data_IF_746032495684
#
_entry.id   IF_746032495684
#
_cell.length_a   1.000
_cell.length_b   1.000
_cell.length_c   1.000
_cell.angle_alpha   90.00
_cell.angle_beta   90.00
_cell.angle_gamma   90.00
#
_symmetry.space_group_name_H-M   'P 1'
#
loop_
_entity.id
_entity.type
_entity.pdbx_description
1 polymer ?
#
# COMPACT_ATOMS: atom_id res chain seq x y z
N UNK A 1 29.03 1.54 -12.47
CA UNK A 1 27.64 1.72 -12.48
C UNK A 1 26.94 2.01 -10.89
N UNK A 2 26.39 2.41 -10.28
CA UNK A 2 26.08 2.30 -9.37
C UNK A 2 24.07 2.15 -9.41
N UNK A 3 23.84 1.14 -9.16
CA UNK A 3 22.28 1.11 -9.18
C UNK A 3 21.71 2.00 -8.35
N UNK A 4 21.27 3.16 -8.79
CA UNK A 4 19.92 3.98 -7.99
C UNK A 4 19.23 2.92 -7.63
N UNK A 5 19.19 2.02 -6.39
CA UNK A 5 18.08 1.01 -6.00
C UNK A 5 16.84 2.37 -5.74
N UNK A 6 15.39 2.46 -6.66
CA UNK A 6 14.41 2.85 -5.69
C UNK A 6 14.19 2.52 -4.63
N UNK A 7 14.17 3.36 -3.63
CA UNK A 7 13.85 2.60 -2.11
C UNK A 7 12.31 3.07 -2.06
N UNK A 8 11.36 2.03 -2.04
CA UNK A 8 9.77 2.43 -1.76
C UNK A 8 9.32 2.09 -0.64
N UNK A 9 8.95 3.17 0.39
CA UNK A 9 8.31 2.82 1.71
C UNK A 9 6.83 2.64 1.04
N UNK A 10 6.24 1.52 1.97
CA UNK A 10 4.92 1.29 2.46
C UNK A 10 4.81 1.87 3.44
N UNK A 11 4.61 3.10 3.53
CA UNK A 11 4.72 3.94 5.11
C UNK A 11 3.25 2.66 6.12
N UNK A 12 4.05 2.54 7.12
CA UNK A 12 2.51 2.04 8.36
C UNK A 12 1.65 2.60 8.88
N UNK A 13 0.72 2.79 8.32
CA UNK A 13 -0.76 3.66 8.59
C UNK A 13 -0.91 2.99 10.44
N UNK A 14 -0.83 3.70 11.30
CA UNK A 14 -1.55 3.02 12.69
C UNK A 14 -3.21 3.23 12.64
N UNK A 15 -3.58 4.39 12.33
CA UNK A 15 -5.18 3.53 12.08
C UNK A 15 -6.03 2.47 11.52
N UNK A 16 -5.29 1.89 10.11
CA UNK A 16 -5.71 1.41 9.08
C UNK A 16 -5.39 0.11 10.12
N UNK A 17 -4.42 -0.29 10.71
CA UNK A 17 -4.00 -1.22 10.76
C UNK A 17 -4.69 -1.57 12.56
N UNK A 18 -5.07 -0.86 13.29
CA UNK A 18 -6.08 -0.53 14.69
C UNK A 18 -7.53 -0.93 13.97
N UNK A 19 -8.50 0.02 13.14
CA UNK A 19 -9.33 -0.41 12.29
C UNK A 19 -9.39 -1.76 11.99
N UNK A 20 -8.74 -2.47 11.31
CA UNK A 20 -8.68 -3.45 10.85
C UNK A 20 -8.57 -4.64 11.93
N UNK A 21 -7.58 -4.37 13.18
CA UNK A 21 -7.49 -5.29 14.32
C UNK A 21 -9.16 -5.32 15.12
N UNK A 22 -9.74 -3.77 15.41
CA UNK A 22 -11.09 -4.17 15.66
C UNK A 22 -11.99 -5.09 15.24
N UNK A 23 -11.74 -5.07 13.49
CA UNK A 23 -12.42 -5.47 12.63
C UNK A 23 -12.72 -7.12 12.71
N UNK A 24 -11.13 -7.73 12.86
CA UNK A 24 -11.15 -9.22 12.78
C UNK A 24 -10.91 -9.62 13.89
N UNK A 25 -10.25 -8.98 15.09
CA UNK A 25 -9.63 -9.71 16.48
C UNK A 25 -10.82 -9.23 17.75
N UNK A 26 -11.99 -8.04 17.51
CA UNK A 26 -12.84 -7.61 18.40
C UNK A 26 -12.08 -6.85 19.12
N UNK A 27 -10.69 -6.07 18.84
CA UNK A 27 -9.95 -5.28 19.82
C UNK A 27 -9.03 -4.55 19.17
N UNK A 28 -8.82 -3.12 19.77
CA UNK A 28 -7.27 -2.95 19.19
C UNK A 28 -6.12 -3.71 19.97
N UNK A 29 -5.24 -3.46 18.78
CA UNK A 29 -3.71 -3.86 19.41
C UNK A 29 -3.54 -3.16 20.87
N UNK A 30 -2.72 -3.57 21.46
CA UNK A 30 -1.89 -2.74 22.53
C UNK A 30 -0.80 -2.02 21.99
N UNK A 31 -0.53 -1.60 23.02
CA UNK A 31 0.99 -0.50 22.51
C UNK A 31 2.32 -1.47 21.98
N UNK A 32 2.70 -2.66 22.89
CA UNK A 32 3.25 -3.65 22.64
C UNK A 32 3.35 -4.23 21.40
N UNK A 33 2.14 -5.05 21.20
CA UNK A 33 1.92 -5.50 20.03
C UNK A 33 2.16 -4.85 18.62
N UNK A 34 1.48 -3.41 18.74
CA UNK A 34 1.76 -2.44 17.61
C UNK A 34 3.41 -2.72 17.46
N UNK A 35 4.17 -2.19 18.40
CA UNK A 35 5.46 -2.09 18.24
C UNK A 35 6.24 -3.00 17.71
N UNK A 36 5.94 -4.65 18.35
CA UNK A 36 6.38 -5.46 17.60
C UNK A 36 5.82 -5.27 16.11
N UNK A 37 4.45 -5.40 15.40
CA UNK A 37 4.66 -5.48 14.36
C UNK A 37 4.90 -4.29 13.49
N UNK A 38 5.10 -3.42 14.45
CA UNK A 38 5.76 -2.01 13.61
C UNK A 38 7.55 -2.82 13.25
N UNK A 39 8.23 -3.50 14.17
CA UNK A 39 9.67 -4.28 14.03
C UNK A 39 9.21 -5.37 12.63
N UNK A 40 8.58 -5.92 12.96
CA UNK A 40 8.36 -6.67 11.97
C UNK A 40 7.73 -6.58 10.40
N UNK A 41 7.14 -5.02 10.40
CA UNK A 41 6.94 -4.29 9.09
C UNK A 41 8.07 -4.09 8.09
N UNK A 42 9.09 -3.40 9.01
CA UNK A 42 10.48 -3.10 7.97
C UNK A 42 11.45 -4.31 8.57
N UNK A 43 11.24 -5.45 8.91
CA UNK A 43 12.60 -6.58 8.90
C UNK A 43 12.35 -8.21 8.00
N UNK A 44 10.90 -8.19 7.92
CA UNK A 44 10.48 -9.67 7.56
C UNK A 44 10.55 -9.24 6.36
N UNK A 45 11.20 -9.83 5.37
CA UNK A 45 11.54 -10.37 3.85
C UNK A 45 10.77 -10.75 3.12
N UNK A 46 9.57 -11.38 3.39
CA UNK A 46 8.70 -12.22 3.09
C UNK A 46 7.47 -11.15 3.00
N UNK A 47 6.88 -10.64 4.27
CA UNK A 47 6.36 -9.34 3.93
C UNK A 47 7.08 -8.09 3.37
N UNK A 48 8.46 -7.79 2.95
CA UNK A 48 8.42 -6.90 1.85
C UNK A 48 8.30 -7.78 0.51
N UNK A 49 8.73 -8.45 0.44
CA UNK A 49 8.38 -9.03 -1.32
C UNK A 49 6.94 -9.16 -1.35
N UNK A 50 6.43 -9.35 -0.42
CA UNK A 50 4.83 -9.64 -0.84
C UNK A 50 4.03 -8.14 -0.99
N UNK A 51 4.49 -7.27 -0.36
CA UNK A 51 4.46 -5.65 -0.56
C UNK A 51 4.74 -5.75 -1.92
N UNK A 52 5.98 -5.61 -2.29
CA UNK A 52 6.29 -5.27 -3.50
C UNK A 52 5.58 -6.05 -4.39
N UNK A 53 5.69 -6.99 -4.72
CA UNK A 53 4.12 -7.73 -5.38
C UNK A 53 2.94 -7.41 -5.87
N UNK A 54 2.48 -6.98 -4.57
CA UNK A 54 1.49 -5.86 -4.35
C UNK A 54 1.34 -4.53 -5.45
N UNK A 55 2.19 -3.50 -4.83
CA UNK A 55 2.48 -2.35 -5.36
C UNK A 55 2.73 -2.96 -7.23
N UNK A 56 3.21 -3.75 -7.78
CA UNK A 56 3.85 -4.32 -9.56
C UNK A 56 2.33 -4.55 -9.63
N UNK A 57 1.59 -5.27 -9.15
CA UNK A 57 0.31 -5.43 -9.36
C UNK A 57 -0.48 -4.23 -9.88
N UNK A 58 -0.44 -3.52 -8.66
CA UNK A 58 -1.29 -2.18 -8.83
C UNK A 58 -0.32 -1.64 -9.97
N UNK A 59 0.86 -1.11 -10.30
CA UNK A 59 1.60 -0.35 -11.38
C UNK A 59 0.28 -1.27 -12.67
N UNK A 60 1.10 -2.07 -12.61
CA UNK A 60 0.29 -3.37 -13.77
C UNK A 60 -1.43 -2.73 -14.09
N UNK A 61 -1.76 -2.81 -13.21
CA UNK A 61 -3.39 -2.60 -13.41
C UNK A 61 -3.80 -0.92 -13.92
N UNK A 62 -3.33 -0.18 -13.32
CA UNK A 62 -3.09 1.67 -13.80
C UNK A 62 -2.44 1.30 -15.35
N UNK A 63 -1.43 0.70 -15.76
CA UNK A 63 -0.72 0.68 -16.85
C UNK A 63 -2.00 0.03 -18.07
N UNK A 64 -2.42 -0.72 -17.43
CA UNK A 64 -3.36 -1.79 -18.51
C UNK A 64 -4.45 -1.77 -18.52
N UNK A 65 -5.09 -0.48 -17.56
CA UNK A 65 -6.43 -0.14 -17.89
C UNK A 65 -7.61 -0.32 -18.58
N UNK A 66 -7.94 -1.03 -20.02
CA UNK A 66 -8.20 -1.98 -20.22
C UNK A 66 -8.87 -3.00 -20.16
N UNK A 67 -8.32 -3.45 -18.88
CA UNK A 67 -9.40 -4.64 -18.07
C UNK A 67 -10.24 -4.11 -17.28
N UNK A 68 -10.27 -2.68 -17.33
CA UNK A 68 -11.31 -2.19 -16.13
C UNK A 68 -12.12 -0.58 -16.44
N UNK A 69 -13.18 -0.62 -16.57
CA UNK A 69 -13.83 0.20 -17.24
C UNK A 69 -13.86 1.72 -16.07
N UNK A 70 -12.81 2.19 -15.91
CA UNK A 70 -12.39 3.47 -15.57
C UNK A 70 -12.43 4.81 -15.95
N UNK A 71 -13.28 4.78 -17.30
CA UNK A 71 -13.35 5.92 -18.24
C UNK A 71 -13.91 7.09 -17.11
N UNK A 72 -14.87 7.33 -16.52
CA UNK A 72 -15.16 8.27 -15.85
C UNK A 72 -14.29 8.50 -14.33
N UNK A 73 -13.58 8.01 -13.76
CA UNK A 73 -12.98 8.37 -13.13
C UNK A 73 -11.40 9.03 -13.59
N UNK A 74 -11.30 8.32 -14.48
CA UNK A 74 -9.97 9.39 -15.57
C UNK A 74 -10.27 10.66 -15.67
N UNK A 75 -11.63 10.80 -16.54
CA UNK A 75 -12.52 11.80 -16.88
C UNK A 75 -12.50 13.01 -15.95
N UNK A 76 -13.00 13.03 -15.21
CA UNK A 76 -13.13 13.98 -13.75
C UNK A 76 -11.79 14.06 -13.10
N UNK A 77 -10.69 13.01 -12.91
CA UNK A 77 -9.41 13.55 -12.63
C UNK A 77 -9.10 14.48 -13.62
N UNK A 78 -8.72 13.95 -15.24
CA UNK A 78 -7.80 14.90 -15.73
C UNK A 78 -9.08 16.37 -15.67
N UNK A 79 -9.96 16.37 -15.49
CA UNK A 79 -10.99 17.83 -15.99
C UNK A 79 -10.54 18.42 -14.43
N UNK A 80 -10.50 17.77 -13.09
CA UNK A 80 -9.95 18.30 -12.00
C UNK A 80 -8.24 18.80 -12.18
N UNK A 81 -7.84 18.85 -13.17
CA UNK A 81 -6.42 19.04 -13.34
C UNK A 81 -5.31 18.74 -12.44
N UNK A 82 -5.84 16.95 -12.36
CA UNK A 82 -4.60 16.46 -11.84
C UNK A 82 -3.42 15.69 -12.69
N UNK A 83 -3.84 16.31 -14.02
CA UNK A 83 -2.54 15.40 -14.92
C UNK A 83 -1.40 16.58 -15.32
N UNK A 84 -1.12 18.08 -14.32
CA UNK A 84 -0.66 18.84 -14.48
C UNK A 84 0.97 18.81 -13.81
#
# INVERSE_FOLDING_TARGET
MEEKGIVFSIVFDEEEVQSFAEANFERELTELELNRMKMHWYEDGAAYGARTELLASAIKMAINTKDYNFERTDRDYLESGGGK
#
